data_IF_662283013926
#
_entry.id   IF_662283013926
#
_cell.length_a   1.000
_cell.length_b   1.000
_cell.length_c   1.000
_cell.angle_alpha   90.00
_cell.angle_beta   90.00
_cell.angle_gamma   90.00
#
_symmetry.space_group_name_H-M   'P 1'
#
loop_
_entity.id
_entity.type
_entity.pdbx_description
1 polymer ?
#
# COMPACT_ATOMS: atom_id res chain seq x y z
N UNK A 1 -10.21 -103.51 6.50
CA UNK A 1 -11.26 -103.17 5.15
C UNK A 1 -11.45 -101.72 5.29
N UNK A 2 -10.71 -100.73 5.51
CA UNK A 2 -10.02 -100.66 4.11
C UNK A 2 -10.82 -99.16 3.50
N UNK A 3 -9.80 -97.83 4.01
CA UNK A 3 -10.21 -96.74 3.29
C UNK A 3 -9.78 -96.52 1.75
N UNK A 4 -9.68 -97.95 0.97
CA UNK A 4 -8.96 -97.54 -0.31
C UNK A 4 -10.02 -97.91 -1.20
N UNK A 5 -11.66 -97.67 -1.31
CA UNK A 5 -12.62 -97.84 -2.31
C UNK A 5 -13.24 -96.91 -2.44
N UNK A 6 -13.03 -95.74 -2.50
CA UNK A 6 -13.68 -94.78 -2.25
C UNK A 6 -12.68 -93.39 -3.19
N UNK A 7 -11.28 -93.99 -3.17
CA UNK A 7 -10.27 -93.09 -4.14
C UNK A 7 -10.26 -94.00 -5.27
N UNK A 8 -11.03 -93.80 -6.16
CA UNK A 8 -10.93 -93.50 -7.64
C UNK A 8 -11.84 -93.54 -8.54
N UNK A 9 -11.51 -92.29 -9.24
CA UNK A 9 -12.21 -91.64 -10.37
C UNK A 9 -13.58 -90.85 -10.57
N UNK A 10 -14.01 -89.81 -10.12
CA UNK A 10 -14.40 -88.70 -10.39
C UNK A 10 -13.37 -87.77 -11.11
N UNK A 11 -13.73 -88.06 -13.02
CA UNK A 11 -13.33 -87.79 -13.85
C UNK A 11 -12.36 -86.19 -14.00
N UNK A 12 -11.29 -86.61 -14.06
CA UNK A 12 -10.30 -85.40 -14.99
C UNK A 12 -11.04 -84.30 -15.94
N UNK A 13 -10.24 -83.47 -15.89
CA UNK A 13 -10.82 -82.12 -17.18
C UNK A 13 -12.00 -81.26 -16.88
N UNK A 14 -11.14 -80.54 -16.57
CA UNK A 14 -11.11 -78.69 -17.26
C UNK A 14 -9.41 -78.39 -17.19
N UNK A 15 -9.07 -79.15 -18.40
CA UNK A 15 -7.36 -78.53 -17.98
C UNK A 15 -7.85 -77.46 -19.07
N UNK A 16 -7.80 -76.34 -18.35
CA UNK A 16 -7.68 -74.81 -18.37
C UNK A 16 -6.46 -75.02 -19.34
N UNK A 17 -6.85 -75.15 -20.61
CA UNK A 17 -5.85 -74.78 -21.64
C UNK A 17 -4.80 -73.58 -21.27
N UNK A 18 -3.48 -74.17 -21.60
CA UNK A 18 -2.27 -73.34 -21.00
C UNK A 18 -2.10 -71.92 -22.16
N UNK A 19 -2.80 -72.36 -23.15
CA UNK A 19 -2.90 -71.07 -24.30
C UNK A 19 -4.29 -70.16 -23.80
N UNK A 20 -4.79 -70.68 -23.28
CA UNK A 20 -6.18 -69.95 -22.58
C UNK A 20 -5.61 -68.61 -21.51
N UNK A 21 -4.80 -69.89 -20.03
CA UNK A 21 -4.23 -69.32 -19.28
C UNK A 21 -3.38 -67.95 -19.82
N UNK A 22 -2.44 -68.17 -20.50
CA UNK A 22 -1.43 -67.13 -21.32
C UNK A 22 -2.48 -66.31 -21.87
N UNK A 23 -3.46 -66.17 -22.93
CA UNK A 23 -4.55 -65.16 -23.45
C UNK A 23 -5.35 -64.50 -21.96
N UNK A 24 -5.28 -64.94 -21.22
CA UNK A 24 -5.99 -64.38 -19.94
C UNK A 24 -4.78 -63.43 -19.54
N UNK A 25 -3.74 -63.97 -18.96
CA UNK A 25 -2.58 -63.12 -18.59
C UNK A 25 -2.30 -61.72 -19.49
N UNK A 26 -1.53 -62.13 -20.55
CA UNK A 26 -1.52 -61.12 -21.56
C UNK A 26 -2.96 -59.62 -21.62
N UNK A 27 -3.96 -60.29 -21.56
CA UNK A 27 -4.68 -59.42 -21.38
C UNK A 27 -4.94 -58.27 -20.56
N UNK A 28 -4.45 -59.49 -19.09
CA UNK A 28 -4.63 -58.44 -17.64
C UNK A 28 -3.15 -57.27 -17.51
N UNK A 29 -2.22 -57.92 -18.44
CA UNK A 29 -1.02 -57.04 -18.77
C UNK A 29 -1.02 -56.02 -19.71
N UNK A 30 -1.72 -56.24 -20.73
CA UNK A 30 -1.84 -54.81 -21.33
C UNK A 30 -3.25 -53.90 -21.23
N UNK A 31 -4.32 -54.24 -20.01
CA UNK A 31 -4.70 -53.63 -19.06
C UNK A 31 -4.41 -52.94 -18.42
N UNK A 32 -3.44 -53.28 -17.73
CA UNK A 32 -2.68 -52.97 -16.17
C UNK A 32 -1.61 -51.74 -17.14
N UNK A 33 -1.42 -52.32 -18.76
CA UNK A 33 -0.25 -50.69 -18.92
C UNK A 33 -0.88 -49.97 -19.68
N UNK A 34 -2.43 -50.20 -20.41
CA UNK A 34 -3.47 -49.23 -20.47
C UNK A 34 -3.57 -48.32 -19.61
N UNK A 35 -3.89 -48.69 -18.69
CA UNK A 35 -4.67 -47.82 -17.18
C UNK A 35 -3.37 -47.04 -16.54
N UNK A 36 -1.75 -47.68 -16.71
CA UNK A 36 -0.84 -46.54 -16.26
C UNK A 36 -0.20 -45.37 -17.42
N UNK A 37 -0.58 -46.08 -18.76
CA UNK A 37 -0.75 -44.66 -19.80
C UNK A 37 -1.73 -44.06 -19.44
N UNK A 38 -2.65 -44.35 -19.15
CA UNK A 38 -3.89 -43.09 -18.93
C UNK A 38 -3.50 -42.31 -17.75
N UNK A 39 -3.26 -42.88 -16.47
CA UNK A 39 -2.77 -42.39 -15.19
C UNK A 39 -1.53 -41.31 -15.52
N UNK A 40 -0.75 -41.30 -16.15
CA UNK A 40 0.75 -40.67 -16.81
C UNK A 40 -0.01 -39.81 -17.66
N UNK A 41 -0.83 -40.06 -18.53
CA UNK A 41 -1.43 -38.89 -19.30
C UNK A 41 -1.86 -37.53 -18.70
N UNK A 42 -3.19 -38.32 -17.09
CA UNK A 42 -3.46 -37.34 -16.59
C UNK A 42 -2.83 -36.43 -15.65
N UNK A 43 -2.00 -37.23 -15.21
CA UNK A 43 -0.61 -36.29 -14.66
C UNK A 43 0.46 -35.45 -15.28
N UNK A 44 0.20 -35.23 -16.96
CA UNK A 44 0.78 -34.91 -17.59
C UNK A 44 -0.17 -33.53 -18.03
N UNK A 45 -1.17 -33.88 -18.20
CA UNK A 45 -2.02 -32.54 -18.15
C UNK A 45 -2.74 -31.33 -16.95
N UNK A 46 -2.30 -32.72 -15.88
CA UNK A 46 -2.52 -31.21 -13.99
C UNK A 46 -1.17 -30.78 -14.71
N UNK A 47 0.29 -31.67 -14.99
CA UNK A 47 1.39 -30.85 -14.90
C UNK A 47 1.57 -29.41 -15.75
N UNK A 48 0.72 -29.82 -16.77
CA UNK A 48 1.05 -28.68 -18.28
C UNK A 48 -0.23 -27.49 -17.73
N UNK A 49 -0.99 -28.11 -16.84
CA UNK A 49 -2.75 -26.97 -16.19
C UNK A 49 -1.64 -26.14 -15.62
N UNK A 50 -0.50 -26.27 -14.44
CA UNK A 50 0.28 -25.58 -13.02
C UNK A 50 1.03 -25.12 -13.99
N UNK A 51 1.64 -26.00 -14.95
CA UNK A 51 3.00 -24.83 -15.62
C UNK A 51 2.64 -23.97 -16.32
N UNK A 52 0.96 -23.70 -16.66
CA UNK A 52 0.52 -22.45 -17.39
C UNK A 52 -0.02 -21.58 -16.75
N UNK A 53 0.06 -21.81 -15.01
CA UNK A 53 0.10 -20.69 -14.29
C UNK A 53 1.00 -19.59 -14.24
N UNK A 54 0.60 -18.47 -14.70
CA UNK A 54 1.94 -17.78 -14.16
C UNK A 54 2.54 -17.73 -12.46
N UNK A 55 4.18 -17.82 -12.63
CA UNK A 55 4.56 -18.26 -11.33
C UNK A 55 4.69 -16.79 -10.62
N UNK A 56 3.81 -17.16 -9.45
CA UNK A 56 3.80 -15.83 -8.34
C UNK A 56 5.21 -15.41 -8.37
N UNK A 57 5.23 -13.41 -8.83
CA UNK A 57 6.50 -12.62 -8.83
C UNK A 57 6.47 -12.51 -7.16
N UNK A 58 7.38 -13.27 -6.57
CA UNK A 58 8.23 -13.07 -4.86
C UNK A 58 9.26 -12.65 -4.81
N UNK A 59 9.21 -11.63 -4.11
CA UNK A 59 10.15 -10.69 -3.74
C UNK A 59 10.61 -10.93 -2.52
N UNK A 60 11.63 -10.76 -2.14
CA UNK A 60 12.30 -11.51 -1.18
C UNK A 60 13.09 -10.57 -0.34
N UNK A 61 12.40 -10.19 1.21
CA UNK A 61 13.02 -9.35 1.82
C UNK A 61 13.90 -9.36 2.69
N UNK A 62 14.79 -8.22 2.63
CA UNK A 62 15.93 -8.35 2.97
C UNK A 62 16.21 -9.44 4.65
N UNK A 63 15.07 -9.47 5.61
CA UNK A 63 15.05 -10.52 6.88
C UNK A 63 14.77 -11.63 6.36
N UNK A 64 14.58 -12.33 4.91
CA UNK A 64 14.49 -13.53 4.13
C UNK A 64 12.32 -13.63 4.19
N UNK A 65 11.77 -12.97 4.36
CA UNK A 65 10.35 -13.44 4.24
C UNK A 65 10.04 -13.21 2.59
N UNK A 66 9.42 -13.80 2.18
CA UNK A 66 8.40 -13.43 0.82
C UNK A 66 7.15 -13.20 0.61
N UNK A 67 7.07 -11.63 0.25
CA UNK A 67 6.11 -11.45 -0.52
C UNK A 67 5.57 -11.60 -1.79
N UNK A 68 4.56 -11.87 -2.17
CA UNK A 68 3.46 -12.00 -2.96
C UNK A 68 3.57 -10.18 -4.04
N UNK A 69 3.86 -9.72 -5.00
CA UNK A 69 3.78 -8.54 -5.70
C UNK A 69 3.18 -8.34 -6.92
N UNK A 70 1.78 -7.80 -7.39
CA UNK A 70 1.86 -7.88 -8.46
C UNK A 70 2.61 -6.64 -9.12
N UNK A 71 3.27 -7.01 -10.21
CA UNK A 71 4.15 -6.24 -10.85
C UNK A 71 3.18 -4.92 -11.70
N UNK A 72 3.38 -3.48 -11.47
CA UNK A 72 2.31 -2.50 -11.81
C UNK A 72 3.18 -1.64 -12.86
N UNK A 73 3.13 -0.74 -13.66
CA UNK A 73 3.97 0.05 -14.01
C UNK A 73 4.21 0.96 -13.63
N UNK A 74 6.17 1.65 -13.38
CA UNK A 74 6.46 2.93 -13.35
C UNK A 74 5.84 3.94 -12.56
N UNK A 75 4.50 4.27 -13.36
CA UNK A 75 3.58 5.35 -13.45
C UNK A 75 2.49 5.11 -12.46
N UNK A 76 1.98 3.78 -12.53
CA UNK A 76 0.84 3.34 -11.70
C UNK A 76 0.82 3.17 -10.66
N UNK A 77 -0.34 3.55 -9.91
CA UNK A 77 -0.36 3.00 -8.19
C UNK A 77 -1.76 2.75 -7.85
N UNK A 78 -1.88 1.72 -6.64
CA UNK A 78 -2.80 1.52 -6.21
C UNK A 78 -3.96 2.62 -5.31
N UNK A 79 -4.99 2.39 -6.11
CA UNK A 79 -6.42 3.45 -4.93
C UNK A 79 -5.66 3.49 -3.75
N UNK A 80 -5.28 2.40 -3.45
CA UNK A 80 -5.30 2.43 -1.19
C UNK A 80 -3.46 3.14 -1.04
N UNK A 81 -2.60 3.02 -2.02
CA UNK A 81 -1.48 4.04 -1.96
C UNK A 81 -1.69 5.36 -2.19
N UNK A 82 -2.53 5.94 -2.92
CA UNK A 82 -2.75 7.41 -2.85
C UNK A 82 -3.96 7.53 -1.91
N UNK A 83 -4.91 6.73 -1.51
CA UNK A 83 -5.79 7.38 -0.24
C UNK A 83 -5.07 7.21 0.95
N UNK A 84 -3.98 6.46 0.87
CA UNK A 84 -3.43 6.41 2.75
C UNK A 84 -2.69 8.15 2.28
N UNK A 85 -1.82 8.00 1.63
CA UNK A 85 -0.74 9.06 0.80
C UNK A 85 -1.26 10.14 1.45
N UNK A 86 -3.12 10.78 0.94
CA UNK A 86 -3.42 12.12 0.98
C UNK A 86 -4.09 12.09 2.28
N UNK A 87 -4.11 10.95 2.86
CA UNK A 87 -5.14 10.70 4.32
C UNK A 87 -3.80 11.50 5.17
N UNK A 88 -2.86 11.17 5.31
CA UNK A 88 -1.17 11.26 6.22
C UNK A 88 -0.96 12.67 5.55
N UNK A 89 -1.00 13.25 4.37
CA UNK A 89 -0.15 14.39 4.20
C UNK A 89 -1.39 15.44 4.66
N UNK A 90 -2.88 15.15 4.04
CA UNK A 90 -3.71 16.14 4.91
C UNK A 90 -4.09 16.33 6.42
N UNK A 91 -3.67 15.17 7.01
CA UNK A 91 -4.01 15.10 8.55
C UNK A 91 -2.39 15.94 9.50
N UNK A 92 -1.54 15.72 8.80
CA UNK A 92 -0.38 16.18 8.81
C UNK A 92 -0.32 17.79 8.81
N UNK A 93 -1.08 18.37 7.68
CA UNK A 93 -1.27 19.63 7.22
C UNK A 93 -2.41 20.43 8.01
N UNK A 94 -3.42 19.27 8.03
CA UNK A 94 -4.35 20.16 8.56
C UNK A 94 -4.76 19.97 10.51
N UNK A 95 -4.10 19.30 10.82
CA UNK A 95 -3.88 18.98 12.28
C UNK A 95 -3.23 19.78 13.29
N UNK A 96 -3.36 20.84 13.63
CA UNK A 96 -2.53 21.42 14.73
C UNK A 96 -2.77 21.64 15.75
N UNK A 97 -2.19 20.78 16.76
CA UNK A 97 -1.50 20.95 18.45
C UNK A 97 -1.04 22.23 18.95
N UNK A 98 -0.19 22.95 17.81
CA UNK A 98 0.71 23.79 18.74
C UNK A 98 2.15 23.02 19.33
N UNK A 99 1.54 21.43 19.49
CA UNK A 99 3.02 20.41 19.64
C UNK A 99 3.92 19.78 18.82
N UNK A 100 5.09 19.45 19.07
CA UNK A 100 5.45 17.91 18.01
C UNK A 100 6.01 17.22 19.21
N UNK A 101 6.26 15.73 18.28
CA UNK A 101 6.49 14.70 19.34
C UNK A 101 8.15 15.28 19.66
N UNK A 102 8.82 15.12 21.09
CA UNK A 102 10.07 14.93 21.21
C UNK A 102 11.27 13.85 20.13
N UNK A 103 11.90 14.34 19.51
CA UNK A 103 13.00 13.22 18.56
C UNK A 103 13.32 12.91 19.59
N UNK A 104 13.50 13.16 20.69
CA UNK A 104 14.90 12.06 21.79
C UNK A 104 14.31 11.67 22.80
N UNK A 105 13.09 11.46 23.70
CA UNK A 105 12.08 11.43 23.99
C UNK A 105 11.36 11.15 23.79
N UNK A 106 10.81 9.31 23.13
CA UNK A 106 9.65 9.10 22.80
C UNK A 106 8.70 9.41 23.66
N UNK A 107 6.89 9.18 23.15
CA UNK A 107 5.98 10.04 24.05
C UNK A 107 6.12 11.46 24.86
N UNK A 108 7.09 11.99 24.78
CA UNK A 108 7.01 13.39 25.32
C UNK A 108 7.12 14.42 23.72
N UNK A 109 5.88 15.08 24.26
CA UNK A 109 5.96 16.38 23.30
C UNK A 109 6.38 18.13 23.58
N UNK A 110 7.27 18.61 22.94
CA UNK A 110 7.65 19.87 22.90
C UNK A 110 6.92 20.53 22.42
N UNK A 111 6.51 22.37 22.44
CA UNK A 111 6.43 23.14 22.24
C UNK A 111 7.01 23.59 20.67
N UNK A 112 5.95 23.34 19.55
CA UNK A 112 6.30 23.98 18.30
C UNK A 112 6.50 25.29 18.00
N UNK A 113 7.93 25.80 17.82
CA UNK A 113 7.92 26.63 17.76
C UNK A 113 7.38 27.03 15.88
N UNK A 114 7.35 26.55 14.66
CA UNK A 114 7.12 26.27 13.83
C UNK A 114 8.23 27.07 13.05
N UNK A 115 7.80 26.96 11.70
CA UNK A 115 8.64 27.33 10.53
C UNK A 115 8.48 28.82 10.05
N UNK A 116 9.20 29.50 9.63
CA UNK A 116 9.08 31.17 8.88
C UNK A 116 8.87 30.69 7.70
N UNK A 117 7.55 31.61 7.15
CA UNK A 117 7.74 31.91 5.95
C UNK A 117 7.89 33.10 5.27
N UNK A 118 8.61 32.94 3.64
CA UNK A 118 8.86 34.28 3.62
C UNK A 118 8.92 34.66 2.32
N UNK A 119 8.27 35.60 1.82
CA UNK A 119 8.01 36.35 0.35
C UNK A 119 8.97 35.83 -0.40
N UNK A 120 9.01 36.10 -1.97
CA UNK A 120 10.22 36.41 -2.68
C UNK A 120 10.88 37.61 -2.60
N UNK A 121 10.38 39.17 -1.53
CA UNK A 121 11.02 39.94 -1.24
C UNK A 121 11.97 39.80 -0.04
N UNK A 122 11.66 38.79 0.49
CA UNK A 122 12.76 38.21 1.95
C UNK A 122 11.55 38.67 3.25
N UNK A 123 9.98 39.47 2.48
CA UNK A 123 9.36 40.18 4.03
C UNK A 123 8.80 38.53 4.65
N UNK A 124 8.44 38.59 5.69
CA UNK A 124 7.86 37.71 6.46
C UNK A 124 6.90 37.33 6.24
N UNK A 125 6.12 36.25 5.41
CA UNK A 125 4.43 36.63 4.80
C UNK A 125 3.78 35.97 6.47
N UNK A 126 4.14 34.87 7.11
CA UNK A 126 3.91 34.24 8.60
C UNK A 126 4.20 32.88 9.02
N UNK A 127 4.03 32.08 9.84
CA UNK A 127 4.39 31.14 10.44
C UNK A 127 3.74 30.17 10.06
N UNK A 128 4.13 28.78 9.58
CA UNK A 128 3.26 27.54 9.95
C UNK A 128 4.39 26.42 10.76
N UNK A 129 3.02 25.52 11.46
CA UNK A 129 3.97 24.35 12.55
C UNK A 129 4.75 23.53 11.51
N UNK A 130 5.71 23.37 12.33
CA UNK A 130 6.90 22.19 11.71
C UNK A 130 6.08 21.11 10.63
N UNK A 131 4.98 20.19 11.55
CA UNK A 131 4.35 19.38 10.75
C UNK A 131 3.72 19.77 9.40
N UNK A 132 3.21 20.91 9.10
CA UNK A 132 2.89 21.52 7.93
C UNK A 132 3.73 21.51 7.12
N UNK A 133 5.03 22.38 7.26
CA UNK A 133 6.20 22.42 6.82
C UNK A 133 6.61 21.63 6.04
N UNK A 134 6.36 20.22 7.12
CA UNK A 134 7.04 18.90 6.40
C UNK A 134 6.76 18.22 5.49
N UNK A 135 4.82 18.22 5.84
CA UNK A 135 4.01 17.27 4.69
C UNK A 135 3.91 18.09 3.64
N UNK A 136 4.27 19.38 3.59
CA UNK A 136 4.26 20.68 2.21
C UNK A 136 5.40 19.70 1.36
N UNK A 137 6.35 18.72 1.82
CA UNK A 137 7.30 18.20 1.13
C UNK A 137 6.63 17.08 0.06
N UNK A 138 5.63 16.51 0.75
CA UNK A 138 4.59 15.78 -0.33
C UNK A 138 4.13 16.72 -1.87
N UNK A 139 4.49 17.76 -1.79
CA UNK A 139 3.38 18.69 -3.08
C UNK A 139 4.43 19.07 -4.01
N UNK A 140 4.44 19.05 -5.08
CA UNK A 140 5.01 19.48 -6.13
C UNK A 140 5.92 21.24 -5.76
N UNK A 141 6.92 21.46 -6.04
CA UNK A 141 7.65 22.38 -6.10
C UNK A 141 7.17 23.94 -5.83
N UNK A 142 6.49 24.45 -7.34
CA UNK A 142 5.67 25.53 -7.26
C UNK A 142 4.81 25.45 -6.49
N UNK A 143 4.10 24.42 -6.68
CA UNK A 143 2.56 24.75 -5.65
C UNK A 143 3.02 24.86 -4.32
N UNK A 144 3.84 24.03 -3.77
CA UNK A 144 4.48 24.16 -2.65
C UNK A 144 4.80 25.42 -1.88
N UNK A 145 5.52 26.47 -2.63
CA UNK A 145 5.52 27.38 -2.12
C UNK A 145 4.12 28.04 -2.04
N UNK A 146 3.64 28.30 -2.80
CA UNK A 146 2.24 29.34 -3.11
C UNK A 146 1.76 28.84 -2.08
N UNK A 147 1.05 27.29 -2.02
CA UNK A 147 0.21 26.57 -0.89
C UNK A 147 0.79 27.25 0.59
N UNK A 148 2.08 27.12 0.84
CA UNK A 148 2.59 27.40 2.40
C UNK A 148 1.97 29.29 2.34
N UNK A 149 2.79 29.48 1.41
CA UNK A 149 2.07 31.62 1.80
C UNK A 149 0.46 31.04 2.10
N UNK A 150 -0.30 30.72 1.17
CA UNK A 150 -1.71 30.69 1.83
C UNK A 150 -2.02 29.97 3.08
N UNK A 151 -1.21 28.65 3.22
CA UNK A 151 -1.56 28.40 4.94
C UNK A 151 -1.00 29.68 5.59
N UNK A 152 0.16 29.64 5.88
CA UNK A 152 0.70 30.52 7.07
C UNK A 152 -0.28 31.72 7.04
N UNK A 153 -0.58 32.90 6.07
CA UNK A 153 -2.12 33.69 6.34
C UNK A 153 -3.71 32.53 7.44
N UNK A 154 -3.43 31.64 7.19
CA UNK A 154 -4.86 30.99 7.54
C UNK A 154 -3.96 30.62 8.53
N UNK A 155 -3.56 30.29 9.14
CA UNK A 155 -3.11 29.64 10.53
C UNK A 155 -2.96 30.45 11.50
N UNK A 156 -3.90 30.43 12.58
CA UNK A 156 -3.92 31.29 14.01
C UNK A 156 -2.52 31.26 15.01
N UNK A 157 -2.11 32.48 14.94
CA UNK A 157 -1.42 32.49 16.33
C UNK A 157 -0.96 31.62 17.13
N UNK A 158 -2.03 31.77 17.88
CA UNK A 158 -3.04 30.92 19.10
C UNK A 158 -2.37 29.55 18.89
N UNK A 159 -2.40 29.28 17.77
CA UNK A 159 -1.82 27.60 17.92
C UNK A 159 -0.81 27.13 18.37
N UNK A 160 0.52 28.74 18.04
CA UNK A 160 1.79 28.62 18.24
C UNK A 160 1.57 28.49 19.96
N UNK A 161 0.53 29.33 20.65
CA UNK A 161 0.65 29.52 22.47
C UNK A 161 -0.12 28.54 22.86
N UNK A 162 -0.83 27.48 22.02
CA UNK A 162 -1.31 26.15 22.61
C UNK A 162 -2.71 27.00 22.96
N UNK A 163 -3.26 27.84 22.63
CA UNK A 163 -4.74 28.63 23.19
C UNK A 163 -5.49 28.10 21.79
N UNK A 164 -5.34 27.27 20.70
CA UNK A 164 -6.48 27.23 19.79
C UNK A 164 -5.62 25.50 19.26
N UNK A 165 -6.62 24.97 18.83
CA UNK A 165 -6.01 23.75 18.17
C UNK A 165 -7.21 23.17 17.42
N UNK A 166 -6.89 22.39 16.24
CA UNK A 166 -6.94 22.53 15.59
C UNK A 166 -7.11 20.79 14.48
N UNK A 167 -8.30 20.22 14.34
CA UNK A 167 -8.20 18.70 14.37
C UNK A 167 -9.28 18.56 12.75
N UNK A 168 -8.10 17.53 12.08
CA UNK A 168 -9.23 17.47 10.66
C UNK A 168 -9.43 16.29 10.91
N UNK A 169 -10.83 16.52 10.57
CA UNK A 169 -11.57 15.01 10.32
C UNK A 169 -11.97 15.03 8.77
N UNK A 170 -11.61 13.69 8.33
CA UNK A 170 -11.79 13.51 6.77
C UNK A 170 -13.27 12.53 7.11
N UNK A 171 -14.13 13.41 6.35
CA UNK A 171 -15.88 12.61 5.97
C UNK A 171 -15.28 11.48 5.32
N UNK A 172 -15.03 11.81 3.53
CA UNK A 172 -14.92 11.05 2.95
C UNK A 172 -13.93 11.31 1.59
N UNK A 173 -13.10 9.88 0.83
CA UNK A 173 -12.13 10.35 0.00
C UNK A 173 -13.11 9.33 -1.58
N UNK A 174 -12.91 9.96 -2.60
CA UNK A 174 -13.50 9.28 -3.48
C UNK A 174 -12.93 7.99 -4.11
N UNK A 175 -12.80 7.45 -5.06
CA UNK A 175 -12.01 6.51 -5.35
C UNK A 175 -10.82 7.14 -6.85
N UNK A 176 -9.70 7.12 -6.25
CA UNK A 176 -9.09 7.56 -7.46
C UNK A 176 -9.01 8.03 -8.93
N UNK A 177 -9.35 8.63 -9.78
CA UNK A 177 -9.87 8.87 -11.01
C UNK A 177 -8.13 9.23 -11.54
N UNK A 178 -8.24 8.07 -12.42
CA UNK A 178 -7.17 8.33 -13.66
C UNK A 178 -7.31 9.30 -14.47
N UNK A 179 -6.77 11.10 -14.70
CA UNK A 179 -6.82 11.73 -15.69
C UNK A 179 -5.68 11.85 -16.67
N UNK A 180 -4.61 11.19 -16.75
CA UNK A 180 -3.58 11.30 -17.52
C UNK A 180 -2.56 9.57 -16.96
N UNK A 181 -1.99 9.45 -17.65
CA UNK A 181 -0.94 8.32 -17.18
C UNK A 181 -0.26 9.04 -16.03
N UNK A 182 0.17 8.36 -15.19
CA UNK A 182 0.85 8.99 -13.73
C UNK A 182 0.20 9.98 -13.05
N UNK A 183 -1.59 10.48 -13.13
CA UNK A 183 -1.35 11.44 -12.64
C UNK A 183 -3.24 10.85 -12.08
N UNK A 184 -4.07 11.30 -11.05
CA UNK A 184 -5.34 10.98 -10.62
C UNK A 184 -5.50 12.27 -9.60
N UNK A 185 -6.96 12.62 -10.00
CA UNK A 185 -8.24 13.17 -9.32
C UNK A 185 -8.54 12.04 -8.33
N UNK A 186 -8.67 13.12 -6.74
CA UNK A 186 -9.30 12.42 -5.67
C UNK A 186 -10.10 13.68 -5.34
N UNK A 187 -11.41 13.55 -5.11
CA UNK A 187 -12.27 14.37 -4.55
C UNK A 187 -11.74 14.16 -2.85
N UNK A 188 -11.85 15.05 -2.27
CA UNK A 188 -12.00 15.01 -0.59
C UNK A 188 -12.91 15.71 -0.05
N UNK A 189 -14.00 15.32 0.62
CA UNK A 189 -14.99 15.69 1.91
C UNK A 189 -14.56 16.00 2.75
N UNK A 190 -14.63 17.04 3.89
CA UNK A 190 -13.65 16.87 5.15
C UNK A 190 -14.20 18.50 6.08
N UNK A 191 -13.92 17.93 7.44
CA UNK A 191 -14.09 19.21 8.26
C UNK A 191 -13.06 19.05 9.11
N UNK A 192 -13.03 20.99 9.09
CA UNK A 192 -12.02 21.54 10.36
C UNK A 192 -12.51 21.58 11.72
N UNK A 193 -12.22 21.07 12.96
CA UNK A 193 -12.75 21.31 13.94
C UNK A 193 -11.91 22.29 14.93
N UNK A 194 -12.17 23.47 15.25
CA UNK A 194 -11.35 24.39 15.96
C UNK A 194 -11.47 24.38 16.90
N UNK A 195 -10.93 24.14 18.31
CA UNK A 195 -11.06 23.91 19.88
C UNK A 195 -9.99 25.36 20.38
N UNK A 196 -10.69 25.94 20.99
CA UNK A 196 -10.48 26.68 21.64
C UNK A 196 -9.87 26.43 23.20
N UNK A 197 -9.25 26.69 24.06
CA UNK A 197 -8.61 26.31 25.46
C UNK A 197 -8.78 24.92 25.72
N UNK A 198 -8.49 24.04 24.77
CA UNK A 198 -8.99 22.34 24.66
C UNK A 198 -9.82 22.06 25.35
N UNK A 199 -11.01 22.91 25.48
CA UNK A 199 -12.27 22.31 25.99
C UNK A 199 -13.43 22.22 25.37
N UNK A 200 -13.54 22.82 24.28
CA UNK A 200 -14.97 23.05 23.50
C UNK A 200 -14.47 23.54 22.21
N UNK A 201 -15.33 22.45 21.08
CA UNK A 201 -15.16 23.38 19.76
C UNK A 201 -16.00 24.16 19.62
N UNK A 202 -15.12 25.37 19.27
CA UNK A 202 -15.59 26.32 18.88
C UNK A 202 -15.97 26.67 17.69
N UNK A 203 -15.16 25.85 16.79
CA UNK A 203 -15.76 26.28 15.07
C UNK A 203 -16.04 25.07 14.14
N UNK A 204 -16.65 24.72 13.23
CA UNK A 204 -16.39 23.45 12.53
C UNK A 204 -16.35 24.37 10.50
N UNK A 205 -15.22 24.33 10.08
CA UNK A 205 -15.36 24.71 9.08
C UNK A 205 -15.15 23.62 8.16
N UNK A 206 -16.02 23.48 7.15
CA UNK A 206 -16.12 22.28 5.78
C UNK A 206 -15.10 22.67 5.02
N UNK A 207 -13.91 21.51 4.35
CA UNK A 207 -13.29 21.39 3.59
C UNK A 207 -13.42 20.43 2.56
N UNK A 208 -13.71 21.18 1.45
CA UNK A 208 -14.14 20.50 0.44
C UNK A 208 -13.24 20.29 -0.89
N UNK A 209 -12.75 19.60 -1.35
CA UNK A 209 -11.39 19.95 -2.21
C UNK A 209 -11.16 18.83 -3.70
N UNK A 210 -11.19 19.17 -4.99
CA UNK A 210 -10.45 18.20 -5.43
C UNK A 210 -8.76 18.52 -5.93
N UNK A 211 -8.40 17.11 -5.60
CA UNK A 211 -7.22 16.82 -5.16
C UNK A 211 -6.40 16.14 -6.67
N UNK A 212 -5.45 16.84 -7.51
CA UNK A 212 -4.71 15.86 -8.31
C UNK A 212 -3.23 15.53 -7.81
N UNK A 213 -2.94 14.42 -7.67
CA UNK A 213 -1.72 14.08 -7.58
C UNK A 213 -1.05 13.35 -8.81
N UNK A 214 0.40 13.20 -8.63
CA UNK A 214 0.77 12.69 -9.91
C UNK A 214 1.82 11.86 -9.52
N UNK A 215 2.42 10.83 -10.20
CA UNK A 215 3.39 10.06 -10.02
C UNK A 215 4.77 10.50 -9.49
N UNK A 216 5.83 10.09 -9.02
CA UNK A 216 7.15 10.63 -8.96
C UNK A 216 8.15 9.40 -9.02
N UNK A 217 9.43 9.56 -9.35
CA UNK A 217 10.34 8.66 -9.31
C UNK A 217 10.71 8.35 -7.43
N UNK A 218 10.47 7.03 -6.95
CA UNK A 218 10.49 6.74 -5.70
C UNK A 218 11.92 7.12 -5.18
N UNK A 219 12.39 7.64 -4.25
CA UNK A 219 14.21 7.72 -3.22
C UNK A 219 14.69 6.45 -3.48
N UNK A 220 15.63 6.54 -3.62
CA UNK A 220 16.53 5.27 -4.17
C UNK A 220 16.83 4.72 -2.88
N UNK A 221 16.10 3.21 -2.27
CA UNK A 221 16.01 2.89 -1.12
C UNK A 221 17.42 2.56 -0.72
N UNK A 222 18.45 2.28 -1.26
CA UNK A 222 19.38 2.17 -0.67
C UNK A 222 20.28 3.82 0.07
N UNK A 223 20.14 4.87 -1.03
CA UNK A 223 20.43 5.73 0.22
C UNK A 223 19.16 6.50 1.28
N UNK A 224 18.17 6.23 0.91
CA UNK A 224 17.05 5.95 2.33
C UNK A 224 17.75 4.96 3.45
N UNK A 225 17.77 4.15 3.11
CA UNK A 225 18.65 3.10 4.43
C UNK A 225 19.65 3.78 4.74
N UNK A 226 20.77 4.13 4.41
CA UNK A 226 21.98 4.87 4.61
C UNK A 226 21.96 6.14 5.40
N UNK A 227 20.82 6.98 5.11
CA UNK A 227 20.55 8.01 5.70
C UNK A 227 19.47 7.93 7.13
N UNK A 228 19.15 6.74 7.31
CA UNK A 228 18.39 6.20 8.23
C UNK A 228 19.44 5.30 9.63
N UNK A 229 19.99 4.95 8.78
CA UNK A 229 21.09 4.76 9.36
C UNK A 229 22.02 5.43 10.35
N UNK A 230 22.46 6.69 9.83
CA UNK A 230 23.03 7.86 9.86
C UNK A 230 22.44 8.81 11.31
N UNK A 231 20.55 8.39 11.20
CA UNK A 231 19.92 9.53 12.14
C UNK A 231 19.80 8.67 13.36
N UNK A 232 20.36 7.50 13.69
CA UNK A 232 20.44 6.53 14.97
C UNK A 232 21.28 7.68 15.88
N UNK A 233 22.41 8.69 15.24
CA UNK A 233 22.98 9.16 16.23
C UNK A 233 22.47 11.14 15.94
N UNK A 234 21.60 11.47 15.23
CA UNK A 234 21.51 12.88 14.80
C UNK A 234 19.90 13.02 15.08
N UNK A 235 19.30 14.14 14.88
CA UNK A 235 17.78 14.34 14.77
C UNK A 235 17.74 14.58 13.05
N UNK A 236 17.02 13.87 12.66
CA UNK A 236 16.45 13.20 10.87
C UNK A 236 16.82 14.43 10.00
N UNK A 237 17.62 14.07 9.64
CA UNK A 237 18.12 15.52 8.14
C UNK A 237 16.92 16.25 7.40
N UNK A 238 17.06 16.99 6.85
CA UNK A 238 16.11 17.36 5.58
C UNK A 238 15.99 16.60 4.73
N UNK A 239 16.86 15.35 4.29
CA UNK A 239 17.10 14.97 3.10
C UNK A 239 16.12 13.71 3.37
N UNK A 240 16.20 12.97 4.84
CA UNK A 240 15.88 12.33 5.33
C UNK A 240 14.12 12.36 5.10
N UNK A 241 13.39 13.58 5.87
CA UNK A 241 12.25 13.45 5.97
C UNK A 241 11.38 13.80 4.30
N UNK A 242 12.45 14.43 3.30
CA UNK A 242 12.32 14.41 2.25
C UNK A 242 12.13 12.67 1.65
N UNK A 243 13.09 12.21 1.91
CA UNK A 243 12.73 10.41 1.16
C UNK A 243 11.90 10.07 1.98
N UNK A 244 11.08 9.97 3.35
CA UNK A 244 10.42 9.28 3.88
C UNK A 244 9.15 9.71 3.34
N UNK A 245 8.52 11.25 2.75
CA UNK A 245 7.49 11.59 2.55
C UNK A 245 7.45 11.26 1.02
N UNK A 246 8.41 11.36 0.76
CA UNK A 246 8.13 11.03 -1.40
C UNK A 246 8.44 9.14 -1.38
N UNK A 247 8.54 8.37 -0.67
CA UNK A 247 8.71 7.05 -0.26
C UNK A 247 7.13 6.45 -1.04
N UNK A 248 6.06 6.95 -0.69
CA UNK A 248 4.77 6.67 -1.66
C UNK A 248 5.08 7.13 -2.65
N UNK A 249 6.15 7.98 -3.81
CA UNK A 249 6.41 8.09 -4.99
C UNK A 249 5.07 8.82 -5.35
N UNK A 250 4.70 9.45 -4.98
CA UNK A 250 3.63 10.71 -5.12
C UNK A 250 3.94 11.65 -4.41
N UNK A 251 3.42 12.84 -5.39
CA UNK A 251 3.80 14.18 -5.14
C UNK A 251 2.13 14.96 -5.35
N UNK A 252 1.37 16.25 -4.70
CA UNK A 252 0.08 16.87 -5.18
C UNK A 252 0.97 17.85 -5.84
N UNK A 253 -0.01 18.12 -6.76
CA UNK A 253 0.70 18.84 -8.06
C UNK A 253 -0.66 20.25 -8.23
N UNK A 254 -2.00 19.89 -7.46
CA UNK A 254 -2.89 21.18 -7.52
C UNK A 254 -4.17 20.74 -6.21
N UNK A 255 -4.47 21.78 -5.59
CA UNK A 255 -5.87 21.44 -4.80
C UNK A 255 -6.87 22.47 -5.58
N UNK A 256 -8.07 22.08 -5.66
CA UNK A 256 -8.80 22.73 -6.28
C UNK A 256 -10.43 23.19 -5.46
N UNK A 257 -10.53 24.60 -4.86
CA UNK A 257 -12.32 24.23 -4.58
C UNK A 257 -13.21 23.24 -5.03
N UNK A 258 -13.89 22.47 -4.31
CA UNK A 258 -14.85 21.69 -4.77
C UNK A 258 -16.30 22.29 -4.10
N UNK A 259 -17.18 23.30 -4.88
CA UNK A 259 -18.17 23.90 -4.59
C UNK A 259 -19.84 23.22 -5.43
N UNK A 260 -20.70 23.49 -4.67
CA UNK A 260 -21.71 22.66 -5.12
C UNK A 260 -22.35 22.65 -6.06
N UNK A 261 -22.42 24.15 -6.60
CA UNK A 261 -22.22 24.37 -8.13
C UNK A 261 -21.77 23.68 -9.42
N UNK A 262 -21.01 22.47 -9.15
CA UNK A 262 -20.29 22.16 -9.80
C UNK A 262 -20.84 20.67 -10.08
N UNK A 263 -21.71 20.53 -9.25
CA UNK A 263 -22.94 19.22 -9.33
C UNK A 263 -24.07 19.62 -10.98
N UNK A 264 -23.24 19.92 -11.69
CA UNK A 264 -24.53 19.99 -13.39
C UNK A 264 -24.57 18.21 -13.53
#
# INVERSE_FOLDING_TARGET
MSLLEKAKLRGTSDSVSVKDAYGKLVIVCLAGTGLTLIFNFGLLLGIFQVASKQPPTLVQLSNGDSINVIPIDSTERTDQGILTFLNDIFTLTFTWSGTMPDPKNPGQFLVDSGVDINGEDGQRIGKVPTTVWSASLGMELNFRNAFLRQIAELIPQSVFTQKTQVAFVPVSFSTPKQVSPGRWKVRLISNLLFFKDLRQVSEVVPYNVDIYVRSVVPPNPVLVNQLSDQSKSSSATLAQQVAEIRQAALEIDSIVPYRREDLK
#
